data_IF_880442755162
#
_entry.id   IF_880442755162
#
_cell.length_a   1.000
_cell.length_b   1.000
_cell.length_c   1.000
_cell.angle_alpha   90.00
_cell.angle_beta   90.00
_cell.angle_gamma   90.00
#
_symmetry.space_group_name_H-M   'P 1'
#
loop_
_entity.id
_entity.type
_entity.pdbx_description
1 polymer ?
#
# COMPACT_ATOMS: atom_id res chain seq x y z
N UNK A 1 -18.56 2.59 8.10
CA UNK A 1 -17.41 3.04 7.71
C UNK A 1 -18.15 3.40 5.82
N UNK A 2 -18.64 2.06 5.20
CA UNK A 2 -19.22 2.51 4.07
C UNK A 2 -20.30 3.64 3.51
N UNK A 3 -20.73 3.99 4.57
CA UNK A 3 -21.79 5.42 4.67
C UNK A 3 -20.99 6.17 4.71
N UNK A 4 -19.83 6.14 4.86
CA UNK A 4 -19.25 7.86 4.49
C UNK A 4 -18.23 8.10 3.18
N UNK A 5 -18.42 7.04 2.35
CA UNK A 5 -17.77 6.83 0.81
C UNK A 5 -19.11 7.69 0.19
N UNK A 6 -18.41 8.78 -0.67
CA UNK A 6 -18.97 9.16 -1.90
C UNK A 6 -19.09 8.34 -2.65
N UNK A 7 -19.67 8.13 -3.95
CA UNK A 7 -19.79 7.54 -5.06
C UNK A 7 -20.48 9.03 -6.30
N UNK A 8 -19.74 9.18 -7.33
CA UNK A 8 -19.58 9.68 -8.56
C UNK A 8 -19.71 8.79 -9.92
N UNK A 9 -21.06 9.12 -10.35
CA UNK A 9 -21.04 8.26 -11.68
C UNK A 9 -20.01 8.74 -12.99
N UNK A 10 -19.62 8.10 -13.91
CA UNK A 10 -19.00 8.63 -14.88
C UNK A 10 -17.85 8.96 -14.40
N UNK A 11 -16.91 9.25 -13.97
CA UNK A 11 -15.59 9.72 -13.61
C UNK A 11 -14.76 8.67 -13.61
N UNK A 12 -13.22 8.95 -13.63
CA UNK A 12 -12.77 10.08 -14.86
C UNK A 12 -13.18 9.61 -16.08
N UNK A 13 -14.17 8.65 -16.46
CA UNK A 13 -14.79 8.49 -17.86
C UNK A 13 -16.19 7.70 -17.36
N UNK A 14 -17.12 7.57 -18.71
CA UNK A 14 -18.30 7.22 -18.77
C UNK A 14 -18.43 6.01 -18.34
N UNK A 15 -19.29 5.15 -17.70
CA UNK A 15 -19.69 4.22 -17.12
C UNK A 15 -18.82 4.09 -15.97
N UNK A 16 -18.09 4.43 -15.60
CA UNK A 16 -17.38 4.29 -14.28
C UNK A 16 -18.19 4.49 -12.80
N UNK A 17 -17.98 3.82 -11.65
CA UNK A 17 -18.45 4.90 -10.47
C UNK A 17 -17.26 5.12 -9.74
N UNK A 18 -16.55 6.53 -9.22
CA UNK A 18 -15.14 6.63 -8.52
C UNK A 18 -15.78 6.34 -7.38
N UNK A 19 -15.55 5.76 -6.37
CA UNK A 19 -15.61 5.84 -5.03
C UNK A 19 -14.67 7.06 -4.28
N UNK A 20 -15.02 8.12 -3.48
CA UNK A 20 -14.37 9.28 -3.16
C UNK A 20 -14.81 8.26 -1.54
N UNK A 21 -13.29 8.53 -1.29
CA UNK A 21 -12.82 8.21 0.09
C UNK A 21 -12.51 9.34 0.89
N UNK A 22 -12.04 10.72 0.22
CA UNK A 22 -12.04 11.88 1.39
C UNK A 22 -12.56 11.82 2.50
N UNK A 23 -14.13 11.45 2.37
CA UNK A 23 -15.11 12.01 3.40
C UNK A 23 -14.57 11.11 4.93
N UNK A 24 -13.57 10.17 4.67
CA UNK A 24 -12.84 9.34 5.91
C UNK A 24 -12.02 10.73 6.87
N UNK A 25 -11.20 11.77 6.27
CA UNK A 25 -10.69 12.78 6.71
C UNK A 25 -11.60 13.58 7.29
N UNK A 26 -12.63 13.95 6.84
CA UNK A 26 -13.40 14.86 6.87
C UNK A 26 -14.09 15.16 8.44
N UNK A 27 -14.20 13.68 9.13
CA UNK A 27 -14.49 13.72 10.46
C UNK A 27 -13.35 13.15 11.51
N UNK A 28 -12.77 13.51 12.41
CA UNK A 28 -12.20 12.81 13.03
C UNK A 28 -12.42 11.80 13.79
N UNK A 29 -13.40 11.44 14.29
CA UNK A 29 -13.75 10.14 15.37
C UNK A 29 -14.00 8.76 14.47
N UNK A 30 -14.60 9.14 13.16
CA UNK A 30 -14.24 8.40 11.78
C UNK A 30 -12.88 7.81 11.26
N UNK A 31 -12.27 8.96 11.00
CA UNK A 31 -10.62 8.96 10.69
C UNK A 31 -10.06 7.96 12.39
N UNK A 32 -10.15 8.33 12.98
CA UNK A 32 -9.77 7.43 14.37
C UNK A 32 -9.92 5.99 14.46
N UNK A 33 -11.22 6.02 14.56
CA UNK A 33 -12.01 4.66 14.12
C UNK A 33 -11.11 3.73 12.81
N UNK A 34 -11.14 4.89 11.55
CA UNK A 34 -10.53 4.06 10.37
C UNK A 34 -9.28 3.57 10.77
N UNK A 35 -8.41 4.48 11.24
CA UNK A 35 -6.97 4.50 11.33
C UNK A 35 -6.59 3.13 12.61
N UNK A 36 -7.30 3.23 14.03
CA UNK A 36 -7.49 1.72 14.27
C UNK A 36 -8.02 0.40 13.62
N UNK A 37 -8.51 0.46 13.17
CA UNK A 37 -8.96 -0.89 12.22
C UNK A 37 -7.86 -1.47 11.55
N UNK A 38 -7.03 -0.02 10.32
CA UNK A 38 -5.88 -0.70 9.65
C UNK A 38 -4.92 -1.04 10.51
N UNK A 39 -4.45 -0.02 11.42
CA UNK A 39 -3.16 -1.02 12.37
C UNK A 39 -3.78 -2.32 12.75
N UNK A 40 -4.92 -2.80 13.40
CA UNK A 40 -5.03 -3.85 13.95
C UNK A 40 -4.98 -4.70 12.67
N UNK A 41 -5.25 -4.48 11.52
CA UNK A 41 -5.10 -5.60 10.08
C UNK A 41 -3.78 -5.48 9.63
N UNK A 42 -2.66 -4.71 9.75
CA UNK A 42 -1.39 -4.72 9.34
C UNK A 42 -0.12 -5.02 10.84
N UNK A 43 0.07 -6.14 10.13
CA UNK A 43 0.59 -7.32 11.49
C UNK A 43 2.50 -6.79 11.13
N UNK A 44 3.49 -6.13 10.33
CA UNK A 44 4.31 -6.27 9.96
C UNK A 44 5.33 -4.97 10.61
N UNK A 45 6.17 -4.64 10.53
CA UNK A 45 6.95 -3.46 11.05
C UNK A 45 6.80 -2.55 9.79
N UNK A 46 6.78 -2.50 8.49
CA UNK A 46 7.33 -1.92 7.72
C UNK A 46 5.74 -1.85 6.80
N UNK A 47 5.44 -0.70 5.99
CA UNK A 47 4.24 -0.82 5.15
C UNK A 47 4.82 0.36 4.27
N UNK A 48 4.80 -0.75 2.99
CA UNK A 48 4.72 0.19 1.92
C UNK A 48 3.58 0.42 1.23
N UNK A 49 3.54 2.32 1.17
CA UNK A 49 2.22 2.89 0.87
C UNK A 49 3.01 3.52 -0.49
N UNK A 50 2.08 3.28 -1.66
CA UNK A 50 2.18 3.87 -3.06
C UNK A 50 1.37 5.66 -2.76
N UNK A 51 2.15 6.11 -3.43
CA UNK A 51 1.33 7.60 -3.88
C UNK A 51 -0.01 7.82 -4.35
N UNK A 52 -1.00 9.03 -3.87
CA UNK A 52 -0.44 9.70 -2.76
C UNK A 52 -1.53 8.97 -1.84
N UNK A 53 -2.22 8.87 -2.03
CA UNK A 53 -3.63 8.71 -1.20
C UNK A 53 -3.63 7.47 0.35
N UNK A 54 -2.56 6.73 -0.45
CA UNK A 54 -2.13 5.37 0.07
C UNK A 54 -1.95 6.50 1.39
N UNK A 55 -0.38 7.37 1.52
CA UNK A 55 0.16 7.90 2.42
C UNK A 55 -0.50 8.79 3.50
N UNK A 56 -1.99 9.35 3.04
CA UNK A 56 -2.72 9.81 4.28
C UNK A 56 -3.39 8.90 5.39
N UNK A 57 -3.23 7.45 5.10
CA UNK A 57 -3.50 6.18 6.16
C UNK A 57 -2.85 5.50 6.76
N UNK A 58 -1.50 5.69 5.95
CA UNK A 58 -0.44 4.87 6.39
C UNK A 58 0.53 5.70 7.35
N UNK A 59 0.81 7.11 7.09
CA UNK A 59 1.37 7.76 8.31
C UNK A 59 0.86 7.82 9.65
N UNK A 60 -0.71 7.95 9.56
CA UNK A 60 -1.03 8.25 10.78
C UNK A 60 -0.60 6.55 11.78
N UNK A 61 -0.28 6.05 10.71
CA UNK A 61 -0.35 4.17 12.09
C UNK A 61 1.00 4.17 12.63
N UNK A 62 2.00 5.05 12.58
CA UNK A 62 3.29 5.45 13.30
C UNK A 62 3.01 5.84 14.65
N UNK A 63 2.02 6.32 15.21
CA UNK A 63 1.51 6.58 16.26
C UNK A 63 0.03 5.84 16.87
N UNK A 64 -0.38 4.73 16.05
CA UNK A 64 -1.22 4.35 16.23
C UNK A 64 -1.08 3.12 16.46
N UNK A 65 0.01 2.62 16.13
CA UNK A 65 0.16 0.88 16.29
C UNK A 65 1.58 1.16 16.32
N UNK A 66 2.00 0.53 17.66
CA UNK A 66 3.16 0.18 18.53
C UNK A 66 4.54 -0.42 17.61
N UNK A 67 4.04 -1.73 17.00
CA UNK A 67 4.66 -2.33 16.39
C UNK A 67 5.16 -1.87 14.86
N UNK A 68 4.74 -1.05 14.30
CA UNK A 68 4.98 0.01 13.23
C UNK A 68 5.93 0.96 13.40
N UNK A 69 7.28 0.36 12.36
CA UNK A 69 8.05 1.57 12.72
C UNK A 69 8.43 2.37 11.60
N UNK A 70 8.02 1.88 10.34
CA UNK A 70 9.21 2.22 9.21
C UNK A 70 7.33 2.02 8.12
N UNK A 71 7.51 3.69 7.07
CA UNK A 71 6.61 3.99 6.59
C UNK A 71 7.59 4.10 4.73
N UNK A 72 7.63 3.25 4.77
CA UNK A 72 8.31 3.79 2.83
C UNK A 72 7.23 3.41 1.74
N UNK A 73 7.35 5.16 1.21
CA UNK A 73 6.59 5.62 -0.02
C UNK A 73 7.22 5.42 -1.24
N UNK A 74 6.40 4.47 -1.93
CA UNK A 74 6.64 4.79 -3.47
C UNK A 74 5.56 5.70 -4.32
N UNK A 75 6.44 6.16 -5.66
CA UNK A 75 6.11 7.11 -5.76
C UNK A 75 6.47 7.21 -7.53
N UNK A 76 5.47 7.94 -8.28
CA UNK A 76 5.68 8.19 -9.67
C UNK A 76 7.33 8.59 -9.65
N UNK A 77 7.70 8.92 -11.61
CA UNK A 77 8.93 9.21 -11.63
C UNK A 77 9.04 10.80 -11.45
N UNK A 78 10.42 11.09 -10.83
CA UNK A 78 10.87 12.53 -10.11
C UNK A 78 10.26 12.46 -9.08
N UNK A 79 9.66 12.03 -8.21
CA UNK A 79 8.62 12.45 -7.07
C UNK A 79 9.70 12.30 -5.95
N UNK A 80 10.49 11.19 -5.84
CA UNK A 80 11.43 10.89 -4.88
C UNK A 80 12.95 11.66 -5.06
N UNK A 81 14.02 11.94 -4.66
CA UNK A 81 14.99 12.77 -4.37
C UNK A 81 16.17 11.49 -4.07
N UNK A 82 16.73 10.80 -4.71
CA UNK A 82 18.17 9.73 -4.82
C UNK A 82 19.27 9.67 -4.99
N UNK A 83 20.12 9.04 -4.52
CA UNK A 83 21.53 9.12 -4.81
C UNK A 83 21.45 7.77 -5.95
N UNK A 84 22.55 8.22 -6.61
CA UNK A 84 23.10 6.87 -7.71
C UNK A 84 23.28 5.68 -7.25
N UNK A 85 22.02 4.39 -8.29
CA UNK A 85 21.75 3.26 -7.59
C UNK A 85 20.57 3.25 -6.33
N UNK A 86 20.10 3.88 -5.81
CA UNK A 86 19.49 3.71 -5.15
C UNK A 86 17.85 3.67 -5.12
N UNK A 87 17.55 4.10 -6.42
CA UNK A 87 16.23 4.24 -6.93
C UNK A 87 15.86 3.06 -7.51
N UNK A 88 14.72 1.83 -6.90
CA UNK A 88 14.33 1.05 -7.45
C UNK A 88 13.09 1.26 -8.46
N UNK A 89 13.07 0.61 -9.68
CA UNK A 89 11.48 0.80 -10.98
C UNK A 89 11.06 -0.05 -10.69
N UNK A 90 9.65 -0.03 -10.66
CA UNK A 90 8.65 -0.90 -10.37
C UNK A 90 7.38 -0.76 -11.67
N UNK A 91 7.25 -1.56 -12.38
CA UNK A 91 6.54 -1.83 -13.58
C UNK A 91 4.85 -2.19 -13.30
N UNK A 92 4.22 -1.15 -12.89
CA UNK A 92 2.62 -1.35 -12.65
C UNK A 92 1.49 -1.20 -13.95
N UNK A 93 1.09 -2.72 -13.97
CA UNK A 93 -0.66 -2.39 -15.06
C UNK A 93 -1.77 -1.81 -14.47
N UNK A 94 -2.59 -0.85 -15.20
CA UNK A 94 -3.41 -0.35 -15.09
C UNK A 94 -4.28 -0.92 -16.15
N UNK A 95 -5.60 0.08 -15.84
CA UNK A 95 -6.74 -0.57 -16.67
C UNK A 95 -6.38 0.05 -17.47
N UNK A 96 -5.79 0.85 -18.10
CA UNK A 96 -5.26 1.57 -19.74
C UNK A 96 -3.98 1.59 -20.01
N UNK A 97 -2.91 0.75 -19.33
CA UNK A 97 -1.84 0.26 -20.27
C UNK A 97 -0.75 0.13 -18.33
N UNK A 98 0.40 0.74 -18.67
CA UNK A 98 1.86 0.76 -17.86
C UNK A 98 1.57 2.05 -17.56
N UNK A 99 1.99 1.68 -15.84
CA UNK A 99 2.97 3.05 -15.41
C UNK A 99 4.17 2.52 -14.64
N UNK A 100 4.60 3.65 -14.30
CA UNK A 100 6.21 3.22 -13.36
C UNK A 100 6.07 3.60 -12.08
N UNK A 101 6.03 2.74 -11.13
CA UNK A 101 6.49 3.27 -9.59
C UNK A 101 7.60 3.27 -9.48
N UNK A 102 8.22 3.70 -8.09
CA UNK A 102 9.59 3.47 -7.71
C UNK A 102 9.55 4.21 -5.96
N UNK A 103 10.15 2.98 -5.71
CA UNK A 103 10.68 2.92 -4.22
C UNK A 103 12.52 3.36 -4.16
N UNK A 104 13.05 3.80 -3.06
CA UNK A 104 14.61 3.81 -2.51
C UNK A 104 14.82 2.49 -2.01
N UNK A 105 15.82 1.53 -2.19
CA UNK A 105 16.56 0.85 -1.28
C UNK A 105 17.08 1.46 0.16
N UNK A 106 17.40 2.10 0.17
CA UNK A 106 17.34 3.27 1.58
C UNK A 106 16.45 2.96 2.41
N UNK A 107 15.44 3.27 1.96
CA UNK A 107 14.01 3.51 2.74
C UNK A 107 13.43 2.10 3.31
N UNK A 108 13.74 1.21 2.56
CA UNK A 108 14.23 -0.25 2.93
C UNK A 108 14.83 -0.48 4.36
N UNK A 109 15.96 -0.28 3.90
CA UNK A 109 17.15 -0.50 4.62
C UNK A 109 16.77 -0.09 5.76
N UNK A 110 16.41 1.32 5.89
CA UNK A 110 16.07 1.92 7.09
C UNK A 110 14.81 1.28 8.43
N UNK A 111 14.06 0.20 7.42
CA UNK A 111 13.11 -0.73 8.42
C UNK A 111 13.40 -1.31 9.51
N UNK A 112 12.76 -2.34 9.54
CA UNK A 112 13.02 -3.55 10.99
C UNK A 112 12.45 -4.83 10.21
N UNK A 113 14.06 -5.97 10.65
CA UNK A 113 13.93 -7.15 10.14
C UNK A 113 13.10 -7.78 10.95
N UNK A 114 12.53 -8.39 10.45
CA UNK A 114 11.35 -9.67 12.02
C UNK A 114 11.62 -11.16 11.23
N UNK A 115 12.34 -11.91 12.00
CA UNK A 115 12.79 -13.16 12.02
C UNK A 115 13.63 -13.19 10.70
N UNK A 116 13.53 -14.15 9.93
CA UNK A 116 14.80 -14.12 8.48
C UNK A 116 14.72 -13.18 7.45
N UNK A 117 13.40 -12.60 7.49
CA UNK A 117 13.41 -11.72 6.46
C UNK A 117 12.52 -10.08 6.79
N UNK A 118 13.14 -9.25 5.58
CA UNK A 118 12.23 -8.10 5.55
C UNK A 118 10.76 -8.11 5.18
N UNK A 119 10.08 -7.97 6.53
CA UNK A 119 8.88 -8.34 6.23
C UNK A 119 7.76 -6.88 6.21
N UNK A 120 6.72 -6.92 5.18
CA UNK A 120 6.33 -5.70 4.56
C UNK A 120 4.82 -5.96 4.40
N UNK A 121 3.74 -5.15 4.60
CA UNK A 121 2.59 -5.28 4.73
C UNK A 121 2.27 -3.75 3.23
N UNK A 122 1.50 -4.22 1.97
CA UNK A 122 1.07 -3.28 1.28
C UNK A 122 -0.18 -2.83 1.60
N UNK A 123 -0.08 -0.91 1.73
CA UNK A 123 -1.25 -0.42 2.21
C UNK A 123 -1.54 0.45 1.53
N UNK A 124 -2.70 0.34 0.35
CA UNK A 124 -3.46 1.35 -0.28
C UNK A 124 -4.61 1.75 0.10
N UNK A 125 -5.40 2.35 -0.28
CA UNK A 125 -7.18 3.33 -0.16
C UNK A 125 -8.23 2.62 -0.50
N UNK A 126 -7.52 2.38 -2.14
CA UNK A 126 -8.86 1.67 -2.95
C UNK A 126 -8.46 0.26 -3.68
N UNK A 127 -8.47 -0.93 -3.53
CA UNK A 127 -8.35 -2.36 -4.00
C UNK A 127 -9.42 -2.42 -5.47
N UNK A 128 -8.78 -2.15 -6.39
CA UNK A 128 -9.28 -2.26 -7.81
C UNK A 128 -9.01 -3.96 -8.22
N UNK A 129 -8.29 -3.45 -9.55
CA UNK A 129 -8.24 -4.21 -10.56
C UNK A 129 -6.61 -5.13 -9.56
N UNK A 130 -6.28 -4.71 -8.76
CA UNK A 130 -5.36 -4.76 -8.02
C UNK A 130 -3.30 -4.92 -8.76
N UNK A 131 -3.17 -4.81 -9.93
CA UNK A 131 -2.37 -4.47 -10.52
C UNK A 131 -1.29 -3.89 -10.14
N UNK A 132 -2.02 -2.45 -9.43
CA UNK A 132 -0.19 -2.20 -8.91
C UNK A 132 0.36 -2.64 -7.35
N UNK A 133 -0.62 -2.92 -6.96
CA UNK A 133 -0.12 -3.64 -5.68
C UNK A 133 0.63 -5.54 -5.73
N UNK A 134 0.12 -5.85 -6.80
CA UNK A 134 0.51 -7.24 -7.60
C UNK A 134 1.99 -6.87 -7.90
N UNK A 135 2.13 -5.90 -8.46
CA UNK A 135 3.38 -5.83 -9.48
C UNK A 135 4.72 -4.87 -8.32
N UNK A 136 4.09 -4.38 -7.00
CA UNK A 136 5.15 -3.61 -6.00
C UNK A 136 5.59 -5.00 -5.32
N UNK A 137 4.46 -6.03 -4.99
CA UNK A 137 4.68 -7.17 -4.57
C UNK A 137 6.01 -8.22 -5.39
N UNK A 138 5.24 -8.46 -6.35
CA UNK A 138 6.73 -8.83 -7.11
C UNK A 138 8.24 -8.30 -7.02
N UNK A 139 8.07 -6.93 -7.44
CA UNK A 139 9.63 -6.12 -7.23
C UNK A 139 10.20 -6.30 -5.96
N UNK A 140 9.12 -6.21 -4.96
CA UNK A 140 9.94 -6.18 -3.41
C UNK A 140 10.41 -7.65 -3.55
N UNK A 141 9.06 -8.84 -3.17
CA UNK A 141 10.01 -10.08 -3.30
C UNK A 141 11.20 -10.53 -4.26
N UNK A 142 11.14 -9.79 -4.80
CA UNK A 142 12.70 -10.32 -5.51
C UNK A 142 13.87 -9.27 -4.87
N UNK A 143 13.76 -8.34 -4.24
CA UNK A 143 14.57 -7.24 -3.80
C UNK A 143 15.65 -8.24 -2.73
N UNK A 144 16.48 -8.33 -2.04
CA UNK A 144 17.53 -8.40 -1.07
C UNK A 144 18.08 -7.15 -0.25
N UNK A 145 17.87 -6.88 1.11
CA UNK A 145 18.33 -5.64 1.62
C UNK A 145 19.59 -6.05 2.52
N UNK A 146 20.25 -5.01 3.11
CA UNK A 146 21.89 -5.28 3.60
C UNK A 146 21.55 -4.49 4.91
N UNK A 147 21.12 -5.00 6.26
CA UNK A 147 20.80 -4.20 7.11
C UNK A 147 21.83 -4.92 8.71
N UNK A 148 22.55 -3.84 9.33
CA UNK A 148 23.59 -4.31 10.31
C UNK A 148 24.71 -5.20 9.46
N UNK A 149 24.37 -4.97 8.10
CA UNK A 149 26.10 -6.29 7.25
C UNK A 149 25.54 -7.50 6.92
N UNK A 150 24.34 -7.82 7.25
CA UNK A 150 23.25 -9.05 6.74
C UNK A 150 22.47 -8.82 5.70
N UNK A 151 22.29 -9.73 4.81
CA UNK A 151 21.32 -9.54 3.59
C UNK A 151 19.70 -10.62 4.33
N UNK A 152 19.05 -9.98 3.77
CA UNK A 152 17.55 -10.76 4.10
C UNK A 152 16.69 -10.09 2.52
N UNK A 153 16.00 -11.49 2.17
CA UNK A 153 14.68 -11.39 1.31
C UNK A 153 14.08 -10.56 2.24
N UNK A 154 13.39 -9.49 0.83
CA UNK A 154 11.79 -8.95 1.29
C UNK A 154 10.93 -10.04 1.10
N UNK A 155 10.06 -10.30 1.87
CA UNK A 155 8.83 -10.69 2.07
C UNK A 155 7.27 -9.71 2.08
N UNK A 156 6.31 -9.91 1.68
CA UNK A 156 5.04 -9.31 1.06
C UNK A 156 4.45 -10.29 2.17
N UNK A 157 4.08 -9.60 3.40
CA UNK A 157 2.84 -10.73 4.14
C UNK A 157 1.63 -10.49 3.83
N UNK A 158 1.12 -9.65 3.85
CA UNK A 158 -0.37 -8.95 3.21
C UNK A 158 -0.51 -7.98 2.37
N UNK A 159 -1.74 -8.21 2.02
CA UNK A 159 -2.07 -6.26 1.41
C UNK A 159 -3.13 -5.73 2.65
N UNK A 160 -3.09 -4.62 2.56
CA UNK A 160 -4.44 -4.40 3.59
C UNK A 160 -4.69 -3.03 2.66
N UNK A 161 -6.40 -3.16 2.76
CA UNK A 161 -7.27 -1.77 1.68
C UNK A 161 -7.97 -0.86 2.60
N UNK A 162 -8.25 0.23 2.34
CA UNK A 162 -9.54 0.39 2.84
C UNK A 162 -10.78 0.10 2.66
N UNK A 163 -10.38 0.06 1.23
CA UNK A 163 -11.98 0.16 0.47
C UNK A 163 -11.59 -0.39 -0.75
N UNK A 164 -12.51 -2.18 -0.77
CA UNK A 164 -12.50 -3.15 -2.07
C UNK A 164 -13.53 -2.95 -3.13
N UNK A 165 -13.20 -2.69 -4.08
CA UNK A 165 -14.34 -3.03 -5.10
C UNK A 165 -14.47 -4.32 -5.43
N UNK A 166 -15.58 -5.08 -4.60
CA UNK A 166 -15.49 -6.63 -5.04
C UNK A 166 -15.61 -6.68 -6.69
N UNK A 167 -16.65 -5.96 -7.26
CA UNK A 167 -16.75 -6.59 -8.45
C UNK A 167 -15.42 -6.70 -9.47
N UNK A 168 -14.42 -6.01 -9.22
CA UNK A 168 -13.05 -6.19 -10.08
C UNK A 168 -12.27 -6.95 -9.58
N UNK A 169 -12.66 -8.13 -8.45
CA UNK A 169 -11.71 -9.33 -7.65
C UNK A 169 -10.19 -8.94 -7.91
N UNK A 170 -9.67 -7.82 -7.46
CA UNK A 170 -8.71 -8.13 -7.50
C UNK A 170 -8.28 -8.37 -6.04
N UNK A 171 -9.11 -8.74 -4.63
CA UNK A 171 -8.53 -9.76 -3.92
C UNK A 171 -8.53 -10.58 -4.19
N UNK A 172 -9.05 -11.90 -5.57
CA UNK A 172 -8.61 -12.86 -6.00
C UNK A 172 -6.97 -13.06 -6.76
N UNK A 173 -6.76 -12.10 -7.40
CA UNK A 173 -5.29 -12.20 -8.11
C UNK A 173 -4.10 -11.73 -6.68
N UNK A 174 -4.22 -10.82 -5.77
CA UNK A 174 -3.92 -10.71 -4.99
C UNK A 174 -3.36 -11.97 -3.73
N UNK A 175 -4.55 -12.86 -3.64
CA UNK A 175 -4.61 -13.87 -2.62
C UNK A 175 -3.58 -15.08 -3.32
N UNK A 176 -3.00 -14.74 -4.60
CA UNK A 176 -2.09 -15.89 -5.02
C UNK A 176 -0.97 -15.57 -4.09
N UNK A 177 -0.52 -14.68 -3.99
CA UNK A 177 0.63 -13.86 -3.58
C UNK A 177 0.80 -13.67 -1.67
N UNK A 178 0.07 -13.56 -1.13
CA UNK A 178 -0.08 -13.07 -0.01
C UNK A 178 -1.67 -12.51 0.40
N UNK A 179 -2.09 -12.88 1.82
CA UNK A 179 -3.40 -12.80 2.28
C UNK A 179 -3.71 -11.01 2.11
N UNK A 180 -5.15 -10.59 1.70
CA UNK A 180 -5.59 -9.79 1.57
C UNK A 180 -6.78 -9.24 2.49
N UNK A 181 -6.81 -8.09 3.47
CA UNK A 181 -7.30 -7.62 4.47
C UNK A 181 -8.28 -6.07 3.94
N UNK A 182 -9.24 -6.09 3.71
CA UNK A 182 -10.31 -5.14 3.33
C UNK A 182 -11.06 -4.11 4.67
N UNK A 183 -11.07 -2.92 5.03
CA UNK A 183 -11.48 -2.38 6.18
C UNK A 183 -12.96 -2.57 5.60
N UNK A 184 -13.52 -2.03 4.18
CA UNK A 184 -14.86 -2.22 3.67
C UNK A 184 -14.98 -2.64 2.34
N UNK A 185 -16.19 -3.16 2.22
CA UNK A 185 -16.00 -4.09 0.23
C UNK A 185 -17.00 -3.32 0.10
N UNK A 186 -16.93 -3.48 -1.04
CA UNK A 186 -18.44 -2.60 -2.33
C UNK A 186 -18.58 -3.54 -2.98
#
# INVERSE_FOLDING_TARGET
MKEVLKYYKDFPKEGIIFVDIIPFLQNKAVFKQLISAVAEACTTPNIIAPEARGFLFAAPLLTEAEHIENIIPVRKSGKLPFAEGDLHEVLIEKEYGFDKLYYRVSDIAAGKVNGDNFEVTILDDVLATGGTAEGLAESLEAQRVVIDGKEYGVKVKEFVFIVEIAELKGKERLEKIAPVRSITVI
#
